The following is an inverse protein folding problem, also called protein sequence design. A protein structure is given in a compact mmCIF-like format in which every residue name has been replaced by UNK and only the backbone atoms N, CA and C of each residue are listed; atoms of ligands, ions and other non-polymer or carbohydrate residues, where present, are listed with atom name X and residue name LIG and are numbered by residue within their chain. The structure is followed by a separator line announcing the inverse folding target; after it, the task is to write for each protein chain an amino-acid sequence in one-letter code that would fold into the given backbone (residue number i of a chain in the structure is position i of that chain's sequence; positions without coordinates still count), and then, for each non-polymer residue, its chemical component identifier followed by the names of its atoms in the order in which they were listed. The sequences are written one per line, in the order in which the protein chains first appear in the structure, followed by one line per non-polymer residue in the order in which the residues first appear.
data_IF_034518346305
#
_entry.id   IF_034518346305
#
_cell.length_a   1.000
_cell.length_b   1.000
_cell.length_c   1.000
_cell.angle_alpha   90.00
_cell.angle_beta   90.00
_cell.angle_gamma   90.00
#
_symmetry.space_group_name_H-M   'P 1'
#
loop_
_entity.id
_entity.type
_entity.pdbx_description
1 polymer ?
#
# COMPACT_ATOMS: atom_id res chain seq x y z
N UNK A 1 6.36 16.47 -20.26
CA UNK A 1 5.94 16.79 -19.03
C UNK A 1 4.88 15.36 -18.43
N UNK A 2 3.76 15.44 -18.77
CA UNK A 2 2.93 14.77 -18.11
C UNK A 2 2.87 13.20 -18.16
N UNK A 3 3.84 13.06 -19.11
CA UNK A 3 4.38 11.51 -19.45
C UNK A 3 5.68 11.13 -18.61
N UNK A 4 6.23 12.22 -18.40
CA UNK A 4 7.72 11.92 -17.43
C UNK A 4 7.53 12.05 -15.91
N UNK A 5 6.56 12.95 -15.51
CA UNK A 5 6.13 13.04 -14.42
C UNK A 5 4.64 12.87 -14.24
N UNK A 6 3.96 11.76 -13.94
CA UNK A 6 2.71 11.38 -14.04
C UNK A 6 1.65 12.02 -12.81
N UNK A 7 2.40 13.12 -11.87
CA UNK A 7 1.53 13.61 -11.10
C UNK A 7 1.51 14.94 -11.27
N UNK A 8 2.02 15.33 -12.13
CA UNK A 8 1.87 16.77 -12.61
C UNK A 8 0.18 17.07 -12.82
N UNK A 9 -0.22 18.01 -12.82
CA UNK A 9 -1.68 18.81 -13.37
C UNK A 9 -1.51 19.13 -13.69
N UNK A 10 -2.99 19.37 -14.73
CA UNK A 10 -3.07 19.97 -16.04
C UNK A 10 -3.20 21.62 -15.67
N UNK A 11 -2.99 21.89 -14.76
CA UNK A 11 -3.12 23.72 -14.13
C UNK A 11 -0.98 23.43 -14.26
N UNK A 12 -0.60 22.81 -13.76
CA UNK A 12 0.93 22.99 -13.71
C UNK A 12 1.43 22.99 -14.91
N UNK A 13 0.90 21.80 -16.04
CA UNK A 13 1.74 22.00 -17.83
C UNK A 13 1.00 22.73 -18.19
N UNK A 14 -0.21 23.94 -18.17
CA UNK A 14 -0.79 24.95 -18.73
C UNK A 14 0.50 26.02 -18.29
N UNK A 15 1.04 26.26 -17.06
CA UNK A 15 1.36 27.07 -16.53
C UNK A 15 3.29 27.62 -16.86
N UNK A 16 3.44 26.02 -16.90
CA UNK A 16 4.80 25.50 -18.28
C UNK A 16 4.87 25.78 -19.02
N UNK A 17 3.90 25.54 -20.14
CA UNK A 17 3.26 25.77 -21.51
C UNK A 17 3.69 27.76 -21.32
N UNK A 18 2.80 28.33 -20.75
CA UNK A 18 3.03 30.03 -20.46
C UNK A 18 4.14 30.78 -20.19
N UNK A 19 4.91 29.70 -19.49
CA UNK A 19 5.88 30.21 -19.19
C UNK A 19 7.25 30.33 -20.50
N UNK A 20 6.80 29.04 -21.39
CA UNK A 20 7.77 28.84 -22.43
C UNK A 20 7.76 29.13 -23.90
N UNK A 21 6.10 29.08 -24.03
CA UNK A 21 5.69 29.52 -25.63
C UNK A 21 5.06 31.19 -24.97
N UNK A 22 4.67 31.92 -23.96
CA UNK A 22 4.29 33.13 -23.54
C UNK A 22 2.70 33.18 -24.10
N UNK A 23 2.47 31.63 -24.14
CA UNK A 23 0.85 31.50 -25.39
C UNK A 23 -0.03 30.80 -23.94
N UNK A 24 -1.20 31.63 -23.44
CA UNK A 24 -1.94 31.26 -22.83
C UNK A 24 -2.85 29.83 -22.50
N UNK A 25 -2.54 28.77 -22.07
CA UNK A 25 -3.18 27.97 -22.64
C UNK A 25 -4.33 27.44 -21.91
N UNK A 26 -5.50 26.77 -21.92
CA UNK A 26 -6.72 26.78 -20.94
C UNK A 26 -6.48 25.57 -20.29
N UNK A 27 -6.57 24.76 -19.12
CA UNK A 27 -6.09 23.64 -18.22
C UNK A 27 -7.26 22.18 -19.40
N UNK A 28 -8.53 22.86 -20.01
CA UNK A 28 -9.25 22.13 -20.92
C UNK A 28 -8.53 21.66 -22.22
N UNK A 29 -7.89 22.36 -22.78
CA UNK A 29 -6.79 22.07 -23.89
C UNK A 29 -5.99 21.13 -23.59
N UNK A 30 -5.33 21.19 -22.54
CA UNK A 30 -4.24 20.13 -21.92
C UNK A 30 -4.68 18.96 -21.76
N UNK A 31 -6.12 19.09 -20.97
CA UNK A 31 -6.82 17.77 -20.68
C UNK A 31 -7.37 16.79 -21.94
N UNK A 32 -7.79 17.77 -22.83
CA UNK A 32 -8.42 17.33 -24.19
C UNK A 32 -7.13 16.91 -25.32
N UNK A 33 -5.73 17.31 -24.87
CA UNK A 33 -4.79 16.70 -25.54
C UNK A 33 -4.39 15.60 -25.09
N UNK A 34 -3.77 15.76 -23.48
CA UNK A 34 -3.46 14.42 -22.84
C UNK A 34 -4.32 13.20 -23.56
N UNK A 35 -5.85 13.30 -23.22
CA UNK A 35 -6.99 12.33 -23.28
C UNK A 35 -6.57 11.89 -25.18
N UNK A 36 -6.44 12.73 -26.09
CA UNK A 36 -6.02 12.63 -27.28
C UNK A 36 -5.05 11.16 -27.50
N UNK A 37 -3.69 11.55 -26.73
CA UNK A 37 -3.08 10.96 -26.80
C UNK A 37 -3.02 9.39 -26.04
N UNK A 38 -4.20 9.60 -25.30
CA UNK A 38 -4.50 7.91 -24.68
C UNK A 38 -3.73 8.41 -23.12
N UNK A 39 -3.49 9.04 -22.42
CA UNK A 39 -3.69 9.45 -21.33
C UNK A 39 -4.74 9.67 -20.40
N UNK A 40 -4.82 9.45 -19.24
CA UNK A 40 -6.43 9.27 -18.67
C UNK A 40 -5.90 9.69 -17.23
N UNK A 41 -6.16 10.51 -16.47
CA UNK A 41 -6.18 11.15 -14.91
C UNK A 41 -7.06 9.70 -14.03
N UNK A 42 -6.32 8.93 -13.47
CA UNK A 42 -6.65 7.82 -12.87
C UNK A 42 -5.85 7.38 -11.36
N UNK A 43 -6.60 6.64 -10.72
CA UNK A 43 -6.39 6.48 -9.48
C UNK A 43 -4.83 6.17 -9.45
N UNK A 44 -3.54 6.13 -8.84
CA UNK A 44 -2.45 5.87 -8.64
C UNK A 44 -2.46 4.08 -7.95
N UNK A 45 -1.65 3.10 -8.39
CA UNK A 45 -2.03 1.82 -7.24
C UNK A 45 -1.03 2.38 -5.88
N UNK A 46 -1.76 1.79 -5.12
CA UNK A 46 -0.50 2.34 -3.70
C UNK A 46 0.44 1.27 -2.91
N UNK A 47 1.63 1.53 -3.04
CA UNK A 47 2.48 -0.07 -3.30
C UNK A 47 3.56 0.49 -1.97
N UNK A 48 4.42 -0.54 -1.76
CA UNK A 48 5.11 -0.34 -0.58
C UNK A 48 6.60 -0.37 -1.56
N UNK A 49 7.51 0.71 -0.92
CA UNK A 49 8.91 0.24 -1.41
C UNK A 49 9.51 -0.81 -1.42
N UNK A 50 9.40 -1.98 -1.87
CA UNK A 50 10.10 -3.10 -1.70
C UNK A 50 11.78 -3.48 -2.27
N UNK A 51 12.48 -3.75 -1.32
CA UNK A 51 13.84 -3.83 -1.86
C UNK A 51 14.04 -5.81 -2.57
N UNK A 52 14.96 -6.08 -3.04
CA UNK A 52 15.24 -7.20 -3.88
C UNK A 52 15.17 -8.33 -2.63
N UNK A 53 15.43 -7.87 -1.32
CA UNK A 53 15.54 -8.71 -0.05
C UNK A 53 13.60 -9.16 -0.16
N UNK A 54 13.25 -8.13 0.17
CA UNK A 54 11.77 -8.15 0.54
C UNK A 54 10.83 -8.97 -0.46
N UNK A 55 11.63 -8.43 -1.54
CA UNK A 55 10.55 -9.60 -3.03
C UNK A 55 11.33 -11.14 -3.02
N UNK A 56 12.29 -11.52 -2.45
CA UNK A 56 12.58 -13.08 -2.10
C UNK A 56 12.06 -13.47 -1.17
N UNK A 57 12.27 -12.68 0.23
CA UNK A 57 11.61 -13.69 1.25
C UNK A 57 9.60 -13.63 1.16
N UNK A 58 9.22 -12.47 0.39
CA UNK A 58 7.69 -12.42 0.04
C UNK A 58 7.35 -13.56 -1.16
N UNK A 59 8.00 -14.04 -2.04
CA UNK A 59 8.18 -15.21 -2.95
C UNK A 59 8.34 -16.31 -2.04
N UNK A 60 9.13 -16.60 -1.12
CA UNK A 60 9.17 -17.67 -0.64
C UNK A 60 8.32 -18.06 0.38
N UNK A 61 7.96 -16.87 1.07
CA UNK A 61 6.82 -16.89 1.98
C UNK A 61 5.37 -17.99 1.04
N UNK A 62 4.81 -17.17 0.31
CA UNK A 62 4.25 -17.73 -0.72
C UNK A 62 4.25 -19.17 -1.30
N UNK A 63 5.29 -19.09 -1.63
CA UNK A 63 5.49 -20.51 -2.06
C UNK A 63 5.81 -21.62 -1.29
N UNK A 64 5.87 -21.49 0.13
CA UNK A 64 5.77 -22.02 1.65
C UNK A 64 3.86 -22.72 1.98
N UNK A 65 3.51 -21.39 1.85
CA UNK A 65 2.17 -21.22 2.19
C UNK A 65 1.43 -21.67 1.14
N UNK A 66 1.72 -21.95 -0.19
CA UNK A 66 1.10 -22.34 -1.20
C UNK A 66 -0.41 -23.40 -0.82
N UNK A 67 0.28 -24.43 -0.49
CA UNK A 67 -0.60 -25.54 0.06
C UNK A 67 -1.69 -25.84 1.17
N UNK A 68 -1.29 -24.68 2.04
CA UNK A 68 -2.28 -24.06 2.97
C UNK A 68 -3.83 -23.71 3.04
N UNK A 69 -4.65 -24.98 3.29
CA UNK A 69 -5.99 -24.85 3.01
C UNK A 69 -6.93 -24.96 4.28
N UNK A 70 -6.62 -25.15 5.08
CA UNK A 70 -7.11 -25.51 6.91
C UNK A 70 -6.03 -24.34 7.92
N UNK A 71 -5.12 -24.61 7.55
CA UNK A 71 -3.94 -23.87 8.31
C UNK A 71 -4.23 -22.50 8.24
N UNK A 72 -4.79 -21.84 7.41
CA UNK A 72 -5.35 -20.51 7.40
C UNK A 72 -6.32 -20.07 7.96
N UNK A 73 -7.24 -21.17 8.26
CA UNK A 73 -8.24 -20.82 9.03
C UNK A 73 -8.34 -20.32 10.61
N UNK A 74 -6.88 -21.20 11.02
CA UNK A 74 -6.47 -21.08 12.49
C UNK A 74 -5.31 -19.88 12.46
N UNK A 75 -4.94 -19.25 12.03
CA UNK A 75 -4.32 -18.15 11.65
C UNK A 75 -4.79 -16.80 12.34
N UNK A 76 -4.85 -15.84 13.50
CA UNK A 76 -5.75 -15.00 13.97
C UNK A 76 -4.42 -13.60 12.91
N UNK A 77 -5.27 -13.15 12.28
CA UNK A 77 -4.44 -12.09 11.51
C UNK A 77 -4.92 -10.73 12.48
N UNK A 78 -3.60 -9.74 12.37
CA UNK A 78 -3.77 -8.29 13.27
C UNK A 78 -3.19 -7.46 12.86
N UNK A 79 -3.63 -6.05 12.59
CA UNK A 79 -3.14 -5.01 12.34
C UNK A 79 -3.84 -3.63 12.74
N UNK A 80 -2.91 -2.39 12.36
CA UNK A 80 -3.36 -1.45 13.49
C UNK A 80 -3.55 -0.59 11.96
N UNK A 81 -4.45 -0.08 11.85
CA UNK A 81 -5.46 1.12 10.83
C UNK A 81 -5.44 2.41 11.32
N UNK A 82 -5.42 3.55 10.75
CA UNK A 82 -6.08 4.51 11.16
C UNK A 82 -6.58 5.30 9.94
N UNK A 83 -7.60 5.86 10.60
CA UNK A 83 -8.94 6.14 10.13
C UNK A 83 -9.26 7.10 10.00
N UNK A 84 -9.19 8.47 9.22
CA UNK A 84 -9.21 9.68 9.17
C UNK A 84 -10.61 10.21 8.70
N UNK A 85 -11.41 11.11 10.13
CA UNK A 85 -12.76 11.62 9.55
C UNK A 85 -12.95 12.62 8.99
N UNK A 86 -11.73 13.63 8.68
CA UNK A 86 -12.11 14.80 8.47
C UNK A 86 -11.55 15.21 7.01
N UNK A 87 -10.27 14.44 6.31
CA UNK A 87 -9.72 14.84 5.08
C UNK A 87 -9.55 13.52 4.42
N UNK A 88 -9.91 13.63 2.93
CA UNK A 88 -9.57 12.62 1.80
C UNK A 88 -8.52 12.49 1.24
N UNK A 89 -7.59 11.53 1.66
CA UNK A 89 -6.52 11.25 2.12
C UNK A 89 -6.44 10.23 0.12
N UNK A 90 -7.61 10.27 -0.29
CA UNK A 90 -7.84 9.55 -1.75
C UNK A 90 -7.50 10.95 -3.05
N UNK A 91 -7.88 11.99 -3.08
CA UNK A 91 -8.00 12.97 -4.35
C UNK A 91 -6.66 12.96 -5.61
N UNK A 92 -5.44 12.22 -5.18
CA UNK A 92 -4.50 12.60 -5.85
C UNK A 92 -4.52 11.13 -6.81
N UNK A 93 -4.60 11.87 -8.59
CA UNK A 93 -4.80 11.09 -9.65
C UNK A 93 -3.14 11.47 -10.25
N UNK A 94 -3.20 10.35 -10.92
CA UNK A 94 -2.24 10.44 -12.09
C UNK A 94 -2.19 10.26 -13.36
N UNK A 95 -1.73 10.61 -14.83
CA UNK A 95 -1.59 10.55 -15.79
C UNK A 95 -0.68 9.32 -16.45
N UNK A 96 -1.68 8.23 -16.52
CA UNK A 96 -1.81 6.95 -17.36
C UNK A 96 -2.17 6.15 -18.70
N UNK A 97 -1.73 5.68 -19.44
CA UNK A 97 -2.44 4.52 -20.28
C UNK A 97 -3.16 3.06 -19.68
N UNK A 98 -4.28 2.87 -20.51
CA UNK A 98 -4.48 1.78 -19.72
C UNK A 98 -3.48 0.26 -19.88
N UNK A 99 -3.71 -0.25 -19.14
CA UNK A 99 -2.35 -1.60 -18.77
C UNK A 99 -1.33 -0.60 -17.46
N UNK A 100 -0.95 0.59 -17.96
CA UNK A 100 0.29 0.58 -16.94
C UNK A 100 0.46 0.58 -15.31
N UNK A 101 -0.98 -0.09 -14.72
CA UNK A 101 -1.28 0.32 -13.26
C UNK A 101 -0.09 -0.43 -12.24
N UNK A 102 0.58 -1.02 -12.83
CA UNK A 102 1.47 -1.98 -12.12
C UNK A 102 2.80 -1.55 -12.43
N UNK A 103 3.69 -0.63 -13.25
CA UNK A 103 4.08 0.02 -13.60
C UNK A 103 5.02 1.13 -12.22
N UNK A 104 6.29 1.15 -12.02
CA UNK A 104 7.06 1.61 -10.79
C UNK A 104 6.45 3.43 -10.69
N UNK A 105 6.51 3.85 -12.05
CA UNK A 105 6.14 5.68 -12.41
C UNK A 105 4.07 5.19 -12.16
N UNK A 106 3.67 4.34 -11.93
CA UNK A 106 2.05 4.73 -11.53
C UNK A 106 2.00 4.22 -10.34
N UNK A 107 2.90 3.91 -9.19
CA UNK A 107 2.46 3.15 -8.34
C UNK A 107 3.12 4.49 -6.87
N UNK A 108 2.04 4.95 -6.40
CA UNK A 108 2.40 6.07 -5.49
C UNK A 108 3.53 4.92 -4.27
N UNK A 109 4.07 5.17 -3.59
CA UNK A 109 4.75 4.54 -2.35
C UNK A 109 4.13 5.16 -0.76
N UNK A 110 3.66 4.43 -0.43
CA UNK A 110 3.53 4.89 1.20
C UNK A 110 4.67 4.84 2.14
N UNK A 111 4.66 5.68 2.77
CA UNK A 111 5.81 5.58 3.47
C UNK A 111 5.08 5.04 5.12
N UNK A 112 5.10 3.72 5.38
CA UNK A 112 4.81 3.25 6.29
C UNK A 112 5.59 3.75 7.82
N UNK A 113 4.35 4.93 8.55
CA UNK A 113 5.16 5.54 9.83
C UNK A 113 4.65 4.05 11.06
N UNK A 114 5.39 4.27 12.37
CA UNK A 114 5.38 3.32 13.51
C UNK A 114 3.46 3.33 13.60
N UNK A 115 2.72 2.54 13.59
CA UNK A 115 1.21 2.00 14.21
C UNK A 115 1.96 1.70 15.25
N UNK A 116 1.58 2.20 16.79
CA UNK A 116 1.83 1.46 18.14
C UNK A 116 0.36 0.56 18.37
N UNK A 117 0.52 -1.22 18.46
CA UNK A 117 -0.27 -1.99 18.98
C UNK A 117 -0.23 -2.82 19.93
N UNK A 118 -0.72 -3.05 20.99
CA UNK A 118 -0.26 -4.15 22.17
C UNK A 118 -1.74 -4.66 21.50
N UNK A 119 -1.47 -6.62 21.49
CA UNK A 119 -2.59 -7.19 21.29
C UNK A 119 -1.87 -8.70 21.81
N UNK A 120 -2.70 -9.31 22.74
CA UNK A 120 -2.68 -10.36 23.45
C UNK A 120 -4.18 -11.22 22.86
N UNK A 121 -4.08 -12.24 22.28
CA UNK A 121 -5.14 -13.33 22.45
C UNK A 121 -4.82 -14.69 22.66
N UNK A 122 -5.36 -15.54 23.16
CA UNK A 122 -4.61 -17.05 23.65
C UNK A 122 -5.43 -18.24 22.49
N UNK A 123 -4.36 -19.02 22.27
CA UNK A 123 -4.78 -20.20 21.49
C UNK A 123 -5.29 -19.85 19.67
N UNK A 124 -4.47 -19.36 18.79
CA UNK A 124 -4.34 -19.43 17.92
C UNK A 124 -3.42 -18.89 16.63
N UNK A 125 -2.50 -19.58 15.81
CA UNK A 125 -1.62 -19.41 15.02
C UNK A 125 -1.28 -17.51 14.99
N UNK A 126 -0.86 -16.68 15.20
CA UNK A 126 -0.40 -15.53 15.87
C UNK A 126 0.29 -14.83 14.27
N UNK A 127 -0.34 -13.86 13.69
CA UNK A 127 0.71 -13.27 12.45
C UNK A 127 0.45 -11.46 13.28
N UNK A 128 1.66 -11.10 12.99
CA UNK A 128 1.90 -9.84 13.08
C UNK A 128 3.20 -9.25 11.81
N UNK A 129 2.74 -7.74 11.89
CA UNK A 129 3.19 -7.11 10.68
C UNK A 129 5.30 -7.04 10.72
N UNK A 130 6.25 -7.93 11.89
CA UNK A 130 7.08 -7.29 12.15
C UNK A 130 7.29 -5.79 12.23
N UNK A 131 6.55 -4.77 12.67
CA UNK A 131 6.93 -3.81 12.50
C UNK A 131 7.83 -3.20 14.20
N UNK A 132 8.73 -2.18 13.87
CA UNK A 132 9.60 -2.03 15.27
C UNK A 132 9.26 -2.73 16.87
N UNK A 133 7.96 -2.29 16.75
CA UNK A 133 7.37 -2.18 18.67
C UNK A 133 7.12 -3.89 18.30
N UNK A 134 6.78 -5.12 17.52
CA UNK A 134 6.44 -5.87 17.60
C UNK A 134 7.85 -6.80 17.64
N UNK A 135 8.99 -6.57 17.04
CA UNK A 135 9.62 -6.73 16.80
C UNK A 135 10.80 -6.64 18.43
N UNK A 136 10.06 -5.89 19.04
CA UNK A 136 11.27 -5.29 20.14
C UNK A 136 11.40 -6.72 21.51
N UNK A 137 12.76 -6.29 21.81
CA UNK A 137 13.63 -7.42 22.52
C UNK A 137 12.26 -8.35 23.85
N UNK A 138 11.66 -6.95 24.56
CA UNK A 138 10.09 -7.30 25.65
C UNK A 138 9.34 -7.97 24.80
N UNK A 139 8.68 -8.00 23.63
CA UNK A 139 7.94 -8.67 22.86
C UNK A 139 8.17 -10.11 22.50
N UNK A 140 9.45 -10.27 21.84
CA UNK A 140 9.69 -11.19 21.65
C UNK A 140 10.19 -12.31 22.56
N UNK A 141 10.50 -11.81 24.25
CA UNK A 141 10.83 -12.54 25.26
C UNK A 141 9.37 -12.62 25.83
N UNK A 142 8.17 -12.35 25.18
CA UNK A 142 6.94 -12.92 25.55
C UNK A 142 6.42 -14.27 25.50
N UNK A 143 6.33 -14.15 23.87
CA UNK A 143 6.35 -15.08 22.51
C UNK A 143 6.98 -16.12 23.15
N UNK A 144 8.81 -15.84 23.59
CA UNK A 144 9.41 -17.09 24.20
C UNK A 144 8.64 -17.91 25.43
N UNK A 145 8.38 -16.75 26.19
CA UNK A 145 7.68 -17.17 27.48
C UNK A 145 6.36 -18.08 27.38
N UNK A 146 5.85 -17.59 26.14
CA UNK A 146 4.21 -18.36 26.12
C UNK A 146 4.22 -19.18 24.85
N UNK A 147 5.11 -19.41 24.23
CA UNK A 147 5.28 -20.53 23.29
C UNK A 147 4.55 -21.57 23.49
N UNK A 148 3.77 -21.61 24.26
CA UNK A 148 3.36 -23.26 24.25
C UNK A 148 1.49 -22.87 24.16
N UNK A 149 0.93 -21.65 24.22
CA UNK A 149 0.05 -21.08 23.96
C UNK A 149 -0.07 -19.98 22.79
N UNK A 150 0.53 -19.56 22.00
CA UNK A 150 1.01 -19.21 20.69
C UNK A 150 1.76 -19.24 20.32
N UNK A 151 2.02 -19.63 18.90
CA UNK A 151 2.71 -19.69 18.12
C UNK A 151 2.44 -18.86 16.97
N UNK A 152 3.70 -18.22 16.28
CA UNK A 152 4.01 -17.22 15.42
C UNK A 152 4.62 -17.70 14.69
N UNK A 153 3.93 -17.15 13.71
CA UNK A 153 3.84 -17.12 12.11
C UNK A 153 4.92 -16.65 11.23
N UNK A 154 6.02 -17.43 11.39
CA UNK A 154 7.09 -16.51 9.89
C UNK A 154 6.26 -15.35 8.85
N UNK A 155 6.58 -14.06 8.79
CA UNK A 155 5.95 -13.56 7.87
C UNK A 155 6.50 -12.02 7.36
N UNK A 156 6.99 -12.46 6.21
CA UNK A 156 7.64 -11.39 5.73
C UNK A 156 7.57 -9.92 5.53
N UNK A 157 8.85 -9.12 6.08
CA UNK A 157 7.99 -7.55 5.86
C UNK A 157 7.51 -6.74 5.20
N UNK A 158 7.02 -5.76 5.28
CA UNK A 158 5.96 -5.57 4.46
C UNK A 158 5.37 -5.93 3.50
N UNK A 159 4.73 -6.27 4.01
CA UNK A 159 3.46 -7.81 3.34
C UNK A 159 2.06 -7.26 3.13
N UNK A 160 1.78 -6.41 3.33
CA UNK A 160 0.15 -6.02 3.91
C UNK A 160 -0.88 -6.60 3.42
N UNK A 161 -0.42 -6.74 1.53
CA UNK A 161 -1.41 -7.70 0.30
C UNK A 161 -1.31 -9.06 0.75
N UNK A 162 -0.48 -9.66 1.81
CA UNK A 162 -0.37 -11.05 1.81
C UNK A 162 -1.65 -11.26 3.27
N UNK A 163 -1.98 -10.06 3.89
CA UNK A 163 -2.67 -10.17 5.10
C UNK A 163 -4.51 -9.60 4.26
N UNK A 164 -5.04 -10.93 4.87
CA UNK A 164 -6.89 -10.45 4.77
C UNK A 164 -7.03 -9.47 5.66
N UNK A 165 -6.72 -9.12 6.55
CA UNK A 165 -7.36 -7.98 7.60
C UNK A 165 -7.36 -6.69 6.35
N UNK A 166 -6.47 -6.52 5.90
CA UNK A 166 -6.28 -5.30 4.92
C UNK A 166 -7.60 -4.93 3.82
N UNK A 167 -8.11 -6.31 3.45
CA UNK A 167 -9.49 -6.16 2.65
C UNK A 167 -10.49 -6.25 3.92
N UNK A 168 -10.59 -5.93 4.95
CA UNK A 168 -11.44 -5.73 6.27
C UNK A 168 -11.40 -3.96 6.26
N UNK A 169 -10.14 -3.73 6.51
CA UNK A 169 -9.72 -2.46 6.51
C UNK A 169 -10.17 -1.74 4.81
N UNK A 170 -10.16 -2.41 3.78
CA UNK A 170 -10.31 -1.91 2.84
C UNK A 170 -12.26 -1.64 2.36
N UNK A 171 -13.03 -2.51 3.13
CA UNK A 171 -14.18 -2.54 3.79
C UNK A 171 -15.21 -1.67 4.44
N UNK A 172 -14.65 -1.77 5.79
CA UNK A 172 -14.52 0.00 6.65
C UNK A 172 -14.18 0.76 5.69
N UNK A 173 -13.35 1.37 5.52
CA UNK A 173 -13.11 2.76 4.48
C UNK A 173 -14.25 2.89 3.83
N UNK A 174 -14.79 2.15 3.01
CA UNK A 174 -16.09 2.29 1.92
C UNK A 174 -17.26 3.01 2.66
N UNK A 175 -16.88 1.92 3.69
CA UNK A 175 -18.58 2.45 4.28
C UNK A 175 -18.79 3.50 5.06
N UNK A 176 -17.08 3.94 5.42
CA UNK A 176 -17.38 5.36 6.32
C UNK A 176 -16.97 6.33 5.04
N UNK A 177 -16.67 6.45 4.18
CA UNK A 177 -16.21 7.42 3.22
C UNK A 177 -17.31 7.54 2.04
#
# INVERSE_FOLDING_TARGET
MAVTDRLVTSRIVAQHIESVTHNSVSVRTIQRRLQQSGLSARRPLLGLLLTQSHRRLRRQWCDETRMWAAESNEVLFTDGSRICLQHHDGRIRIWRHRGEKMLNICVMHRHTGPSPGIMGLAAAIFQQDNARPHVACTVQRLFVKHQHQTDLISWPARSPELSPIENMWSIVAQRLT
#
